data_IF_315474647102
#
_entry.id   IF_315474647102
#
_cell.length_a   1.000
_cell.length_b   1.000
_cell.length_c   1.000
_cell.angle_alpha   90.00
_cell.angle_beta   90.00
_cell.angle_gamma   90.00
#
_symmetry.space_group_name_H-M   'P 1'
#
loop_
_entity.id
_entity.type
_entity.pdbx_description
1 polymer ?
#
# COMPACT_ATOMS: atom_id res chain seq x y z
N UNK A 1 28.60 -4.20 -19.00
CA UNK A 1 27.54 -3.63 -18.30
C UNK A 1 27.38 -4.58 -17.42
N UNK A 2 27.22 -3.87 -16.03
CA UNK A 2 26.58 -4.67 -15.27
C UNK A 2 24.70 -4.25 -15.05
N UNK A 3 24.07 -5.31 -15.29
CA UNK A 3 22.86 -4.72 -15.23
C UNK A 3 22.51 -4.50 -13.80
N UNK A 4 22.13 -3.09 -13.16
CA UNK A 4 21.58 -2.61 -11.63
C UNK A 4 20.21 -3.79 -11.50
N UNK A 5 20.22 -4.43 -10.49
CA UNK A 5 19.73 -5.80 -10.53
C UNK A 5 18.21 -4.89 -10.11
N UNK A 6 17.28 -4.37 -11.38
CA UNK A 6 16.24 -3.53 -11.65
C UNK A 6 14.91 -3.77 -10.60
N UNK A 7 15.16 -5.36 -10.09
CA UNK A 7 14.26 -5.53 -9.14
C UNK A 7 14.59 -5.20 -7.73
N UNK A 8 15.08 -4.24 -7.22
CA UNK A 8 15.18 -4.32 -5.91
C UNK A 8 13.82 -4.60 -5.38
N UNK A 9 13.95 -4.71 -4.37
CA UNK A 9 12.63 -4.99 -3.46
C UNK A 9 11.92 -3.64 -3.22
N UNK A 10 11.80 -2.56 -3.64
CA UNK A 10 11.26 -1.54 -3.54
C UNK A 10 10.19 -1.47 -4.77
N UNK A 11 10.76 -2.33 -5.94
CA UNK A 11 9.94 -2.64 -7.22
C UNK A 11 8.73 -3.01 -6.91
N UNK A 12 8.79 -4.48 -6.04
CA UNK A 12 7.83 -4.93 -5.51
C UNK A 12 6.66 -3.66 -4.84
N UNK A 13 7.15 -3.58 -3.95
CA UNK A 13 6.33 -2.46 -2.63
C UNK A 13 5.63 -1.65 -3.49
N UNK A 14 6.46 -0.91 -4.24
CA UNK A 14 6.50 0.32 -5.20
C UNK A 14 4.81 -0.13 -6.55
N UNK A 15 5.33 -1.17 -6.54
CA UNK A 15 4.03 -2.13 -8.05
C UNK A 15 2.88 -2.30 -7.38
N UNK A 16 2.93 -2.67 -5.91
CA UNK A 16 1.69 -2.86 -5.15
C UNK A 16 0.96 -1.93 -4.33
N UNK A 17 1.51 -0.83 -3.85
CA UNK A 17 1.45 1.00 -3.74
C UNK A 17 0.69 1.04 -4.97
N UNK A 18 1.38 1.16 -6.15
CA UNK A 18 0.47 1.41 -7.48
C UNK A 18 -0.63 1.14 -7.56
N UNK A 19 -0.72 -0.28 -7.36
CA UNK A 19 -2.11 -0.95 -7.40
C UNK A 19 -3.25 -0.68 -6.35
N UNK A 20 -2.72 -0.37 -5.01
CA UNK A 20 -3.08 -0.03 -4.17
C UNK A 20 -3.58 1.59 -4.36
N UNK A 21 -3.29 2.78 -4.78
CA UNK A 21 -3.51 3.51 -4.97
C UNK A 21 -4.84 3.95 -6.24
N UNK A 22 -3.83 3.69 -6.99
CA UNK A 22 -4.91 3.18 -8.63
C UNK A 22 -6.24 2.66 -8.13
N UNK A 23 -6.78 1.90 -7.23
CA UNK A 23 -7.92 1.05 -6.62
C UNK A 23 -8.68 2.42 -6.48
N UNK A 24 -8.28 3.47 -5.78
CA UNK A 24 -9.29 4.65 -5.17
C UNK A 24 -9.66 5.31 -5.79
N UNK A 25 -9.50 5.81 -7.15
CA UNK A 25 -9.43 6.66 -8.54
C UNK A 25 -10.62 5.55 -9.35
N UNK A 26 -11.11 4.64 -9.37
CA UNK A 26 -11.79 3.33 -10.17
C UNK A 26 -13.57 3.91 -9.60
N UNK A 27 -14.61 4.23 -10.59
CA UNK A 27 -16.03 4.28 -9.72
C UNK A 27 -16.21 2.74 -9.90
N UNK A 28 -17.19 2.44 -9.11
CA UNK A 28 -18.05 1.38 -8.21
C UNK A 28 -18.70 0.68 -9.79
N UNK A 29 -18.04 -0.98 -9.75
CA UNK A 29 -18.35 -1.65 -11.53
C UNK A 29 -17.79 -1.38 -12.30
N UNK A 30 -16.54 -0.56 -12.05
CA UNK A 30 -16.18 -0.66 -13.27
C UNK A 30 -14.58 -1.83 -13.00
N UNK A 31 -14.09 -2.82 -13.93
CA UNK A 31 -12.57 -3.44 -13.82
C UNK A 31 -11.42 -2.62 -13.87
N UNK A 32 -10.24 -2.63 -12.82
CA UNK A 32 -9.72 -1.93 -13.01
C UNK A 32 -8.36 -3.49 -13.94
N UNK A 33 -7.87 -2.51 -15.41
CA UNK A 33 -7.17 -3.31 -16.00
C UNK A 33 -5.77 -2.75 -15.49
N UNK A 34 -4.73 -3.61 -14.21
CA UNK A 34 -4.17 -3.41 -14.15
C UNK A 34 -2.89 -3.84 -15.23
N UNK A 35 -1.32 -3.15 -15.36
CA UNK A 35 -0.87 -3.99 -16.57
C UNK A 35 -0.51 -5.57 -16.54
N UNK A 36 -1.00 -6.53 -15.69
CA UNK A 36 -0.75 -7.61 -15.64
C UNK A 36 -1.94 -8.36 -14.62
N UNK A 37 -2.92 -7.89 -14.19
CA UNK A 37 -4.33 -8.67 -13.86
C UNK A 37 -5.26 -7.57 -13.90
N UNK A 38 -6.80 -8.25 -13.61
CA UNK A 38 -8.00 -7.74 -13.66
C UNK A 38 -8.29 -7.17 -12.08
N UNK A 39 -8.67 -6.14 -12.12
CA UNK A 39 -8.59 -5.88 -10.12
C UNK A 39 -10.47 -5.61 -10.16
N UNK A 40 -11.33 -6.54 -9.67
CA UNK A 40 -12.80 -6.00 -9.10
C UNK A 40 -12.67 -5.48 -8.20
N UNK A 41 -12.73 -3.87 -8.15
CA UNK A 41 -12.97 -2.91 -7.20
C UNK A 41 -14.82 -3.41 -6.45
N UNK A 42 -15.43 -4.00 -6.61
CA UNK A 42 -16.63 -3.94 -6.14
C UNK A 42 -16.10 -5.19 -4.49
N UNK A 43 -15.16 -6.07 -5.02
CA UNK A 43 -14.87 -6.77 -4.01
C UNK A 43 -14.43 -6.21 -2.90
N UNK A 44 -13.06 -5.26 -3.01
CA UNK A 44 -12.58 -4.62 -2.67
C UNK A 44 -13.55 -3.17 -1.50
N UNK A 45 -13.95 -2.68 -1.67
CA UNK A 45 -15.09 -1.89 -1.61
C UNK A 45 -16.01 -2.45 -0.46
N UNK A 46 -16.30 -3.82 -0.40
CA UNK A 46 -17.55 -4.56 0.45
C UNK A 46 -16.50 -4.96 1.27
N UNK A 47 -15.01 -5.83 0.81
CA UNK A 47 -14.61 -6.36 1.81
C UNK A 47 -13.52 -5.20 3.49
N UNK A 48 -13.56 -3.81 2.49
CA UNK A 48 -13.08 -3.02 3.01
C UNK A 48 -14.33 -2.47 4.17
N UNK A 49 -15.83 -2.20 3.46
CA UNK A 49 -16.81 -2.16 4.38
C UNK A 49 -17.22 -3.51 5.44
N UNK A 50 -16.99 -4.73 5.34
CA UNK A 50 -16.84 -5.52 6.16
C UNK A 50 -15.86 -5.49 7.41
N UNK A 51 -14.65 -4.79 6.84
CA UNK A 51 -13.39 -4.87 7.74
C UNK A 51 -13.73 -4.00 8.69
N UNK A 52 -14.36 -2.78 8.29
CA UNK A 52 -14.36 -1.62 9.12
C UNK A 52 -15.47 -1.61 10.02
N UNK A 53 -16.94 -2.54 9.55
CA UNK A 53 -17.99 -3.06 10.68
C UNK A 53 -17.51 -3.73 11.74
N UNK A 54 -16.88 -5.02 11.60
CA UNK A 54 -15.89 -5.88 12.19
C UNK A 54 -15.25 -5.16 13.46
N UNK A 55 -14.31 -4.44 12.60
CA UNK A 55 -13.09 -3.79 13.24
C UNK A 55 -13.37 -1.96 14.38
N UNK A 56 -14.97 -1.81 13.50
CA UNK A 56 -15.13 -0.46 13.97
C UNK A 56 -14.43 0.02 15.38
N UNK A 57 -14.36 -0.93 16.34
CA UNK A 57 -14.02 -0.12 17.72
C UNK A 57 -12.49 0.52 17.85
N UNK A 58 -12.14 -0.08 16.54
CA UNK A 58 -10.56 0.24 16.48
C UNK A 58 -10.15 1.37 15.60
N UNK A 59 -11.15 2.05 14.80
CA UNK A 59 -11.19 3.37 14.61
C UNK A 59 -11.05 4.33 15.32
N UNK A 60 -11.56 3.87 16.86
CA UNK A 60 -11.90 5.09 18.11
C UNK A 60 -10.16 5.28 18.58
N UNK A 61 -9.61 4.24 18.43
CA UNK A 61 -8.23 5.04 19.01
C UNK A 61 -7.01 4.84 17.82
N UNK A 62 -5.89 5.55 17.71
CA UNK A 62 -4.32 5.19 17.27
C UNK A 62 -3.95 3.69 17.29
N UNK A 63 -3.90 3.34 16.34
CA UNK A 63 -2.71 1.95 16.47
C UNK A 63 -1.96 1.64 15.66
N UNK A 64 -0.88 1.33 16.03
CA UNK A 64 0.52 1.50 14.65
C UNK A 64 -0.14 0.18 13.43
N UNK A 65 -0.72 -0.57 13.87
CA UNK A 65 -0.95 -1.28 12.96
C UNK A 65 -2.27 -0.82 12.01
N UNK A 66 -2.75 -0.04 11.12
CA UNK A 66 -4.26 0.40 10.29
C UNK A 66 -4.70 -0.48 9.10
N UNK A 67 -6.05 0.33 9.23
CA UNK A 67 -6.93 -0.35 8.68
C UNK A 67 -5.78 -0.16 7.45
N UNK A 68 -5.36 0.72 6.83
CA UNK A 68 -4.35 0.55 5.58
C UNK A 68 -3.38 -0.62 5.31
N UNK A 69 -3.04 -1.26 6.31
CA UNK A 69 -2.64 -2.51 5.97
C UNK A 69 -3.41 -3.69 6.02
N UNK A 70 -4.24 -3.63 6.56
CA UNK A 70 -5.22 -4.72 5.90
C UNK A 70 -5.63 -4.08 4.84
N UNK A 71 -5.69 -3.51 4.31
CA UNK A 71 -6.33 -3.10 2.83
C UNK A 71 -5.04 -3.63 2.26
N UNK A 72 -3.78 -3.03 2.08
CA UNK A 72 -2.50 -3.59 1.54
C UNK A 72 -2.07 -4.85 1.50
N UNK A 73 -2.70 -5.73 2.67
CA UNK A 73 -2.69 -6.86 2.75
C UNK A 73 -3.48 -7.90 1.68
N UNK A 74 -4.48 -7.18 0.78
CA UNK A 74 -5.80 -7.95 0.44
C UNK A 74 -5.16 -7.80 -1.07
N UNK A 75 -4.21 -6.50 -1.24
CA UNK A 75 -3.81 -6.49 -2.56
C UNK A 75 -2.61 -7.14 -2.85
N UNK A 76 -1.70 -7.31 -1.30
CA UNK A 76 -0.68 -8.37 -1.40
C UNK A 76 -1.20 -9.72 -2.10
N UNK A 77 -2.19 -10.26 -1.24
CA UNK A 77 -2.28 -11.61 -1.76
C UNK A 77 -3.25 -11.50 -3.21
N UNK A 78 -3.87 -10.57 -3.69
CA UNK A 78 -4.51 -10.68 -5.15
C UNK A 78 -3.44 -10.22 -6.37
N UNK A 79 -2.35 -9.65 -5.80
CA UNK A 79 -1.15 -9.66 -6.42
C UNK A 79 -0.36 -10.86 -6.62
N UNK A 80 -0.16 -12.26 -6.06
CA UNK A 80 0.49 -13.20 -5.73
C UNK A 80 -1.08 -14.54 -6.01
N UNK A 81 -1.86 -14.23 -6.23
CA UNK A 81 -2.97 -15.02 -6.57
C UNK A 81 -2.94 -16.23 -7.31
N UNK A 82 -3.56 -17.39 -6.91
CA UNK A 82 -3.65 -18.50 -7.51
C UNK A 82 -4.10 -18.11 -9.12
N UNK A 83 -4.69 -17.12 -9.17
CA UNK A 83 -5.29 -16.68 -10.85
C UNK A 83 -3.74 -17.08 -11.77
N UNK A 84 -2.88 -15.75 -11.27
CA UNK A 84 -1.69 -16.17 -11.93
C UNK A 84 -0.92 -17.81 -12.46
N UNK A 85 -0.81 -18.38 -11.21
CA UNK A 85 -0.73 -20.11 -11.80
C UNK A 85 -1.54 -20.97 -12.09
N UNK A 86 -3.30 -20.08 -12.89
CA UNK A 86 -3.81 -21.26 -13.61
C UNK A 86 -4.12 -20.55 -15.00
N UNK A 87 -3.50 -19.67 -15.33
CA UNK A 87 -2.53 -19.22 -16.94
C UNK A 87 -2.24 -20.23 -17.59
N UNK A 88 -1.56 -21.35 -16.79
CA UNK A 88 -0.25 -21.88 -17.00
C UNK A 88 -1.05 -22.94 -18.45
N UNK A 89 -2.35 -23.10 -18.73
CA UNK A 89 -2.10 -23.56 -19.75
C UNK A 89 -1.78 -23.30 -21.01
N UNK A 90 -1.04 -21.61 -20.96
CA UNK A 90 -0.26 -21.44 -22.24
C UNK A 90 1.12 -21.98 -21.79
N UNK A 91 1.76 -22.01 -20.81
CA UNK A 91 2.99 -22.16 -20.53
C UNK A 91 3.24 -23.60 -20.95
N UNK A 92 2.62 -24.66 -21.23
CA UNK A 92 2.54 -26.05 -21.82
C UNK A 92 3.24 -26.00 -23.53
N UNK A 93 3.36 -24.77 -23.84
CA UNK A 93 4.19 -24.52 -25.07
C UNK A 93 5.05 -23.78 -24.73
N UNK A 94 5.72 -23.05 -23.70
CA UNK A 94 6.99 -22.60 -23.57
C UNK A 94 8.30 -23.60 -23.70
N UNK A 95 9.12 -22.84 -24.14
CA UNK A 95 10.30 -23.72 -24.03
C UNK A 95 10.69 -24.17 -22.66
N UNK A 96 11.76 -25.14 -22.00
CA UNK A 96 12.03 -25.24 -20.44
C UNK A 96 12.45 -24.10 -20.08
N UNK A 97 13.90 -23.17 -20.77
CA UNK A 97 14.68 -22.61 -20.41
C UNK A 97 13.86 -21.24 -19.85
N UNK A 98 12.78 -21.07 -20.98
CA UNK A 98 11.67 -19.60 -21.02
C UNK A 98 11.04 -19.91 -19.59
N UNK A 99 10.35 -21.33 -19.33
CA UNK A 99 10.07 -20.98 -17.70
C UNK A 99 10.75 -20.99 -16.55
N UNK A 100 12.30 -21.47 -17.10
CA UNK A 100 13.02 -21.11 -15.65
C UNK A 100 13.63 -19.86 -15.63
N UNK A 101 13.40 -19.14 -16.71
CA UNK A 101 14.01 -17.89 -16.76
C UNK A 101 12.83 -17.12 -16.34
N UNK A 102 11.29 -17.17 -16.45
CA UNK A 102 10.43 -16.86 -15.84
C UNK A 102 10.51 -16.62 -14.33
N UNK A 103 10.31 -18.03 -14.03
CA UNK A 103 10.27 -17.94 -12.50
C UNK A 103 11.80 -17.75 -11.42
N UNK A 104 12.76 -17.73 -12.31
CA UNK A 104 14.22 -16.78 -11.41
C UNK A 104 13.92 -15.44 -11.58
N UNK A 105 13.30 -15.08 -12.43
CA UNK A 105 13.11 -13.32 -12.79
C UNK A 105 12.00 -12.50 -11.73
N UNK A 106 10.60 -13.33 -11.60
CA UNK A 106 9.10 -13.79 -11.09
C UNK A 106 9.09 -13.57 -9.82
N UNK A 107 9.27 -15.09 -9.29
CA UNK A 107 9.75 -15.05 -8.02
C UNK A 107 10.98 -15.44 -6.93
N UNK A 108 11.76 -16.09 -7.55
CA UNK A 108 12.90 -16.99 -6.66
C UNK A 108 13.41 -15.45 -6.84
N UNK A 109 14.28 -14.83 -7.33
CA UNK A 109 15.05 -13.14 -7.31
C UNK A 109 14.36 -12.51 -6.08
N UNK A 110 12.76 -12.54 -6.30
CA UNK A 110 12.55 -11.41 -4.75
C UNK A 110 12.17 -12.43 -3.59
N UNK A 111 12.46 -13.24 -3.57
CA UNK A 111 12.27 -14.13 -2.24
C UNK A 111 13.10 -14.27 -1.91
N UNK A 112 14.55 -14.12 -2.63
CA UNK A 112 16.10 -14.14 -2.49
C UNK A 112 16.31 -12.76 -1.89
N UNK A 113 15.67 -11.41 -2.48
CA UNK A 113 15.60 -10.09 -1.70
C UNK A 113 15.14 -10.19 -0.56
N UNK A 114 13.96 -10.61 0.11
CA UNK A 114 13.74 -10.66 1.39
C UNK A 114 14.03 -12.04 2.32
N UNK A 115 14.74 -12.61 2.12
CA UNK A 115 15.64 -13.53 2.61
C UNK A 115 14.60 -14.48 3.13
N UNK A 116 13.58 -15.07 2.21
CA UNK A 116 12.66 -15.84 2.69
C UNK A 116 13.07 -17.22 1.92
N UNK A 117 14.13 -17.49 1.54
CA UNK A 117 14.42 -18.62 1.30
C UNK A 117 15.70 -19.30 2.40
N UNK A 118 15.39 -20.23 2.87
CA UNK A 118 16.59 -21.04 3.61
C UNK A 118 17.44 -21.82 2.58
N UNK A 119 18.26 -22.81 3.14
CA UNK A 119 19.45 -23.32 2.22
C UNK A 119 18.64 -24.83 1.63
N UNK A 120 17.44 -25.44 2.02
CA UNK A 120 16.87 -26.60 1.93
C UNK A 120 15.67 -25.73 1.04
N UNK A 121 15.58 -24.76 1.03
CA UNK A 121 14.71 -24.14 -0.31
C UNK A 121 15.41 -23.60 -1.36
N UNK A 122 16.82 -23.56 -1.55
CA UNK A 122 17.59 -23.04 -2.26
C UNK A 122 17.94 -24.51 -3.07
N UNK A 123 18.17 -25.58 -2.23
CA UNK A 123 18.35 -26.83 -2.64
C UNK A 123 17.17 -27.59 -3.43
N UNK A 124 16.18 -27.15 -3.29
CA UNK A 124 14.91 -27.98 -3.57
C UNK A 124 14.60 -27.40 -5.03
N UNK A 125 14.90 -26.05 -4.92
CA UNK A 125 15.04 -25.25 -6.36
C UNK A 125 15.69 -25.41 -7.31
N UNK A 126 17.09 -25.70 -6.75
CA UNK A 126 18.09 -26.19 -7.70
C UNK A 126 17.79 -27.31 -8.45
N UNK A 127 17.33 -28.69 -7.39
CA UNK A 127 16.88 -29.25 -7.96
C UNK A 127 15.81 -29.50 -9.03
N UNK A 128 14.61 -29.05 -9.09
CA UNK A 128 13.59 -28.71 -10.12
C UNK A 128 14.65 -28.05 -11.35
N UNK A 129 15.36 -27.04 -11.10
CA UNK A 129 16.18 -26.75 -12.53
C UNK A 129 16.93 -27.51 -13.05
N UNK A 130 17.77 -28.26 -12.34
CA UNK A 130 17.94 -29.43 -13.09
C UNK A 130 17.25 -30.77 -13.44
N UNK A 131 16.43 -30.84 -13.20
CA UNK A 131 14.95 -31.80 -13.56
C UNK A 131 15.12 -31.15 -14.92
N UNK A 132 13.99 -29.39 -14.98
CA UNK A 132 14.25 -29.14 -16.51
C UNK A 132 15.18 -29.18 -17.31
N UNK A 133 16.69 -28.82 -16.62
CA UNK A 133 17.60 -29.17 -17.90
C UNK A 133 18.22 -30.07 -18.24
N UNK A 134 17.70 -31.13 -17.95
CA UNK A 134 17.96 -32.54 -18.59
C UNK A 134 16.86 -32.90 -18.89
N UNK A 135 15.97 -32.60 -19.02
CA UNK A 135 14.64 -32.98 -19.67
C UNK A 135 15.12 -32.24 -21.61
N UNK A 136 15.31 -33.27 -22.29
CA UNK A 136 15.65 -32.77 -23.63
C UNK A 136 14.44 -32.76 -24.85
N UNK A 137 13.49 -32.16 -24.41
CA UNK A 137 12.03 -31.78 -25.19
C UNK A 137 11.62 -30.21 -25.48
N UNK A 138 11.42 -29.91 -25.80
CA UNK A 138 11.09 -28.26 -26.92
C UNK A 138 10.10 -28.37 -25.93
N UNK A 139 9.24 -29.22 -25.75
CA UNK A 139 7.86 -29.24 -24.82
C UNK A 139 7.56 -29.87 -23.43
N UNK A 140 6.98 -29.35 -22.63
CA UNK A 140 6.78 -29.34 -21.30
C UNK A 140 5.94 -30.92 -21.21
N UNK A 141 6.01 -32.43 -21.06
CA UNK A 141 5.66 -33.24 -21.43
C UNK A 141 4.63 -33.36 -20.06
N UNK A 142 3.79 -34.26 -19.85
CA UNK A 142 2.96 -34.67 -19.09
C UNK A 142 3.79 -35.00 -17.47
N UNK A 143 4.67 -35.74 -17.82
CA UNK A 143 5.41 -36.22 -16.56
C UNK A 143 6.12 -35.08 -15.70
N UNK A 144 6.67 -33.72 -16.61
CA UNK A 144 7.38 -32.44 -15.93
C UNK A 144 5.99 -31.51 -15.58
N UNK A 145 4.81 -31.99 -15.77
CA UNK A 145 3.28 -31.24 -15.36
C UNK A 145 2.85 -31.18 -13.83
N UNK A 146 3.86 -32.37 -13.08
CA UNK A 146 3.60 -32.94 -12.02
C UNK A 146 4.99 -32.00 -10.99
N UNK A 147 6.15 -31.63 -11.81
CA UNK A 147 7.19 -31.27 -11.04
C UNK A 147 6.48 -29.92 -11.42
N UNK A 148 6.24 -29.14 -12.19
CA UNK A 148 5.75 -27.38 -12.22
C UNK A 148 4.41 -27.30 -11.27
N UNK A 149 3.88 -28.74 -11.25
CA UNK A 149 2.91 -28.22 -10.21
C UNK A 149 3.22 -28.42 -8.36
N UNK A 150 4.08 -29.61 -7.90
CA UNK A 150 4.97 -29.30 -7.16
C UNK A 150 5.80 -27.82 -6.72
N UNK A 151 6.39 -27.40 -7.74
CA UNK A 151 7.28 -26.09 -7.91
C UNK A 151 6.04 -24.83 -7.33
N UNK A 152 5.49 -24.82 -8.12
CA UNK A 152 4.04 -23.80 -7.78
C UNK A 152 3.58 -23.68 -6.11
N UNK A 153 3.13 -24.89 -6.01
CA UNK A 153 2.33 -25.15 -4.44
C UNK A 153 3.88 -24.88 -3.71
N UNK A 154 4.99 -24.93 -3.79
CA UNK A 154 6.58 -24.82 -2.70
C UNK A 154 6.34 -22.95 -3.13
N UNK A 155 6.21 -22.43 -4.30
CA UNK A 155 6.19 -20.79 -4.20
C UNK A 155 4.86 -20.22 -3.47
N UNK A 156 3.85 -20.92 -3.67
CA UNK A 156 2.53 -20.18 -3.31
C UNK A 156 2.88 -20.41 -2.00
N UNK A 157 3.40 -21.45 -1.26
CA UNK A 157 3.63 -21.60 0.66
C UNK A 157 4.85 -20.79 1.00
N UNK A 158 5.95 -20.32 0.04
CA UNK A 158 6.63 -19.57 0.34
C UNK A 158 5.93 -17.50 0.43
N UNK A 159 5.10 -17.25 -0.31
CA UNK A 159 4.31 -16.24 -1.16
C UNK A 159 3.36 -15.78 0.15
N UNK A 160 2.64 -16.95 0.82
CA UNK A 160 1.74 -17.28 1.80
C UNK A 160 2.54 -16.96 3.08
N UNK A 161 3.82 -16.68 3.44
CA UNK A 161 4.34 -16.98 4.49
C UNK A 161 3.78 -15.26 5.18
N UNK A 162 3.15 -14.87 6.33
CA UNK A 162 3.01 -14.20 7.13
C UNK A 162 4.16 -13.08 7.15
N UNK A 163 5.05 -13.59 7.55
CA UNK A 163 6.49 -12.54 7.90
C UNK A 163 7.13 -11.72 6.51
N UNK A 164 6.74 -12.22 5.45
CA UNK A 164 6.85 -11.82 3.99
C UNK A 164 5.89 -10.90 3.81
N UNK A 165 4.42 -11.05 4.31
CA UNK A 165 3.64 -10.44 3.83
C UNK A 165 3.78 -9.05 4.61
N UNK A 166 3.96 -9.35 6.01
CA UNK A 166 4.56 -8.28 6.78
C UNK A 166 5.05 -6.97 6.42
N UNK A 167 6.75 -7.91 6.21
CA UNK A 167 7.50 -6.86 5.56
C UNK A 167 7.23 -6.02 4.68
N UNK A 168 6.37 -6.84 3.31
CA UNK A 168 6.41 -6.29 2.06
C UNK A 168 4.96 -5.31 2.30
N UNK A 169 4.24 -5.59 3.48
CA UNK A 169 2.52 -4.39 3.79
C UNK A 169 4.05 -3.28 4.41
N UNK A 170 4.42 -3.28 5.29
CA UNK A 170 5.13 -2.31 5.79
C UNK A 170 6.09 -1.53 5.07
N UNK A 171 6.50 -1.74 4.00
CA UNK A 171 7.15 -1.26 2.54
C UNK A 171 6.66 -0.06 2.18
N UNK A 172 5.27 -1.07 1.58
CA UNK A 172 4.22 -0.75 1.08
C UNK A 172 3.43 0.92 1.55
N UNK A 173 3.19 0.32 2.73
CA UNK A 173 2.62 1.44 3.83
C UNK A 173 3.59 2.28 4.17
N UNK A 174 4.70 2.14 3.77
CA UNK A 174 5.38 3.50 4.48
C UNK A 174 5.82 4.34 2.70
N UNK A 175 5.18 3.97 1.56
CA UNK A 175 5.32 4.64 0.00
C UNK A 175 3.89 5.29 0.07
N UNK A 176 2.46 4.46 0.56
CA UNK A 176 1.19 5.23 0.78
C UNK A 176 1.50 6.79 1.94
N UNK A 177 2.14 6.15 3.20
CA UNK A 177 2.09 7.08 4.05
C UNK A 177 2.36 8.68 3.70
N UNK A 178 3.45 8.62 2.75
CA UNK A 178 3.80 9.93 2.43
C UNK A 178 3.43 10.77 1.39
N UNK A 179 2.66 10.24 0.79
CA UNK A 179 1.66 10.51 -0.35
C UNK A 179 0.30 10.67 0.39
N UNK A 180 0.43 12.32 0.27
CA UNK A 180 -0.97 13.08 1.03
C UNK A 180 -2.21 12.92 0.01
N UNK A 181 -1.90 13.17 -1.58
CA UNK A 181 -3.12 12.97 -1.89
C UNK A 181 -3.95 11.36 -2.14
N UNK A 182 -3.03 10.50 -1.62
CA UNK A 182 -3.58 9.08 -1.53
C UNK A 182 -3.97 8.74 0.04
N UNK A 183 -3.03 9.85 1.10
CA UNK A 183 -4.15 9.45 2.17
C UNK A 183 -5.37 10.43 2.17
N UNK A 184 -5.41 11.49 1.75
CA UNK A 184 -6.88 12.43 1.09
C UNK A 184 -8.12 11.13 0.96
N UNK A 185 -7.83 10.99 -0.44
CA UNK A 185 -8.25 9.89 -1.27
C UNK A 185 -9.14 8.72 -0.13
N UNK A 186 -7.76 8.39 0.68
CA UNK A 186 -8.17 6.69 1.37
C UNK A 186 -9.37 7.35 2.12
N UNK A 187 -8.99 8.10 3.10
CA UNK A 187 -9.14 8.80 4.42
C UNK A 187 -10.76 9.22 3.97
N UNK A 188 -11.11 9.47 2.92
CA UNK A 188 -12.40 10.11 2.49
C UNK A 188 -13.05 8.82 1.90
N UNK A 189 -12.27 7.82 1.49
CA UNK A 189 -13.48 6.52 0.79
C UNK A 189 -14.00 5.85 2.22
N UNK A 190 -12.91 6.01 3.47
CA UNK A 190 -13.50 5.65 4.73
C UNK A 190 -14.43 5.95 5.20
N UNK A 191 -14.26 7.71 5.40
CA UNK A 191 -15.55 8.37 5.71
C UNK A 191 -16.49 8.13 5.01
N UNK A 192 -16.36 8.25 3.96
CA UNK A 192 -17.70 7.68 3.13
C UNK A 192 -18.73 6.61 3.62
N UNK A 193 -18.18 5.47 3.64
CA UNK A 193 -18.35 3.97 3.92
C UNK A 193 -18.94 4.10 5.61
N UNK A 194 -18.30 4.33 6.63
CA UNK A 194 -18.35 5.08 7.77
C UNK A 194 -20.16 6.07 8.02
N UNK A 195 -19.71 7.07 7.10
CA UNK A 195 -21.21 7.64 7.03
C UNK A 195 -22.13 7.07 6.39
N UNK A 196 -22.11 6.34 5.54
CA UNK A 196 -23.26 4.77 4.87
C UNK A 196 -23.91 4.17 6.05
N UNK A 197 -23.00 3.00 6.66
CA UNK A 197 -23.04 2.27 7.78
C UNK A 197 -23.86 3.31 9.35
N UNK A 198 -23.44 4.59 9.31
CA UNK A 198 -24.17 5.09 10.08
C UNK A 198 -26.06 5.72 9.66
N UNK A 199 -25.92 5.77 8.45
CA UNK A 199 -27.09 6.23 7.81
C UNK A 199 -28.26 4.74 7.85
N UNK A 200 -27.30 3.71 7.06
CA UNK A 200 -28.33 2.10 7.39
C UNK A 200 -27.94 1.24 9.03
N UNK A 201 -27.89 2.68 10.41
CA UNK A 201 -27.86 2.28 11.74
C UNK A 201 -27.16 0.74 12.40
N UNK A 202 -25.92 0.48 11.06
CA UNK A 202 -25.12 -0.73 11.63
C UNK A 202 -23.41 -0.25 12.60
N UNK A 203 -24.04 1.49 13.00
CA UNK A 203 -22.97 1.90 13.74
C UNK A 203 -24.19 3.40 14.42
N UNK A 204 -23.85 3.13 15.48
CA UNK A 204 -24.55 4.25 16.90
C UNK A 204 -23.90 5.25 16.57
N UNK A 205 -22.85 5.51 16.37
CA UNK A 205 -22.34 6.71 16.52
C UNK A 205 -20.84 7.27 15.74
N UNK A 206 -20.68 8.34 15.46
CA UNK A 206 -19.21 8.29 14.79
C UNK A 206 -18.30 7.97 16.08
N UNK A 207 -16.95 8.49 15.58
CA UNK A 207 -15.63 8.26 15.77
C UNK A 207 -15.66 9.72 16.57
N UNK A 208 -15.22 9.66 18.03
CA UNK A 208 -15.24 10.64 18.49
C UNK A 208 -13.69 11.09 18.61
N UNK A 209 -13.58 12.24 19.02
CA UNK A 209 -11.83 12.96 19.50
C UNK A 209 -10.93 11.88 20.44
N UNK A 210 -9.87 11.68 20.36
CA UNK A 210 -9.43 10.59 21.12
C UNK A 210 -9.09 11.89 22.36
N UNK A 211 -8.91 11.28 23.71
CA UNK A 211 -8.75 11.75 24.83
C UNK A 211 -7.19 12.42 25.08
N UNK A 212 -5.91 11.92 24.20
CA UNK A 212 -5.01 11.29 23.83
C UNK A 212 -4.20 10.84 22.50
N UNK A 213 -3.28 11.17 22.32
CA UNK A 213 -2.14 11.26 20.72
C UNK A 213 -1.43 11.00 21.31
N UNK A 214 -0.94 9.24 21.03
CA UNK A 214 0.21 8.86 21.45
C UNK A 214 1.44 9.34 20.67
N UNK A 215 2.58 8.95 21.82
CA UNK A 215 3.76 10.08 21.47
C UNK A 215 4.47 9.69 19.93
N UNK A 216 4.46 7.91 19.82
CA UNK A 216 4.92 7.33 18.57
C UNK A 216 3.95 8.34 17.33
N UNK A 217 2.43 8.26 17.49
CA UNK A 217 2.22 8.85 16.16
C UNK A 217 2.53 10.33 15.66
N UNK A 218 2.59 10.90 16.83
CA UNK A 218 2.64 12.28 17.31
C UNK A 218 4.25 12.65 16.24
N UNK A 219 5.15 11.96 16.29
CA UNK A 219 6.20 11.74 15.93
C UNK A 219 6.36 11.28 14.33
N UNK A 220 5.71 10.73 14.16
CA UNK A 220 5.10 9.74 13.30
C UNK A 220 4.88 10.81 11.74
N UNK A 221 3.62 11.36 12.31
CA UNK A 221 3.24 12.68 11.54
C UNK A 221 4.13 13.85 11.51
N UNK A 222 5.16 14.07 12.45
CA UNK A 222 5.55 15.15 12.58
C UNK A 222 6.71 15.07 11.44
N UNK A 223 7.57 13.90 11.50
CA UNK A 223 8.27 13.36 9.80
C UNK A 223 7.67 13.12 9.12
N UNK A 224 6.57 12.61 8.75
CA UNK A 224 6.05 12.27 7.38
C UNK A 224 5.88 13.90 6.48
N UNK A 225 5.39 15.01 7.80
CA UNK A 225 5.01 15.49 7.32
C UNK A 225 6.53 16.75 7.13
N UNK A 226 7.51 16.51 7.76
CA UNK A 226 8.58 17.26 7.65
C UNK A 226 8.54 18.31 8.66
N UNK A 227 7.95 18.47 9.48
CA UNK A 227 8.07 19.43 10.76
C UNK A 227 6.88 20.76 9.99
N UNK A 228 6.39 20.99 8.93
CA UNK A 228 5.86 21.36 8.09
C UNK A 228 3.68 21.74 8.25
N UNK A 229 3.67 23.07 8.35
CA UNK A 229 2.41 22.77 8.08
C UNK A 229 1.83 22.90 7.06
N UNK A 230 0.93 21.40 6.52
CA UNK A 230 0.24 20.85 5.61
C UNK A 230 -0.62 21.98 4.59
N UNK A 231 -1.03 23.24 5.32
CA UNK A 231 -1.92 24.46 4.51
C UNK A 231 -1.24 25.52 4.33
N UNK A 232 -0.57 25.61 4.96
CA UNK A 232 0.41 27.01 4.71
C UNK A 232 1.80 27.19 4.54
N UNK A 233 2.69 26.30 4.76
CA UNK A 233 4.18 25.53 4.56
C UNK A 233 4.74 26.21 5.65
N UNK A 234 4.09 27.06 6.56
CA UNK A 234 5.30 27.45 7.80
C UNK A 234 6.09 26.26 8.72
N UNK A 235 7.13 26.38 8.62
CA UNK A 235 8.19 25.38 9.06
C UNK A 235 7.61 25.75 10.79
N UNK A 236 7.44 24.63 11.47
CA UNK A 236 6.57 24.05 13.01
C UNK A 236 8.11 23.19 13.49
N UNK A 237 9.48 23.28 12.79
CA UNK A 237 9.90 22.43 13.53
C UNK A 237 10.70 22.84 14.74
N UNK A 238 11.18 24.43 14.77
CA UNK A 238 11.64 25.15 15.73
C UNK A 238 10.53 25.24 17.05
N UNK A 239 9.04 24.89 16.84
CA UNK A 239 8.20 24.79 17.54
C UNK A 239 8.71 23.55 18.74
N UNK A 240 9.52 22.73 18.53
CA UNK A 240 9.63 21.39 19.30
C UNK A 240 10.84 21.76 20.26
N UNK A 241 11.50 22.78 20.02
CA UNK A 241 12.06 23.81 20.70
C UNK A 241 11.43 24.37 22.08
N UNK A 242 11.23 24.07 22.91
CA UNK A 242 10.56 24.90 24.64
C UNK A 242 10.01 25.80 24.63
N UNK A 243 9.57 27.00 23.60
CA UNK A 243 9.20 28.12 23.91
C UNK A 243 7.81 27.86 22.70
N UNK A 244 7.04 27.27 22.18
CA UNK A 244 5.98 27.14 21.27
C UNK A 244 5.78 25.61 21.20
N UNK A 245 5.21 24.78 21.99
CA UNK A 245 4.27 23.84 21.65
C UNK A 245 2.78 23.94 21.60
N UNK A 246 2.40 25.24 21.45
CA UNK A 246 1.01 25.88 21.16
C UNK A 246 0.87 25.54 19.81
N UNK A 247 2.29 25.80 18.34
CA UNK A 247 1.91 26.13 17.26
C UNK A 247 1.69 24.51 16.79
N UNK A 248 2.02 23.42 17.73
CA UNK A 248 1.94 22.18 16.92
C UNK A 248 0.31 21.57 16.98
N UNK A 249 -0.37 21.37 15.61
CA UNK A 249 -1.94 20.81 15.64
C UNK A 249 -1.93 19.73 14.81
N UNK A 250 -1.64 18.55 15.51
CA UNK A 250 -1.93 17.45 15.29
C UNK A 250 -3.74 17.35 14.85
N UNK A 251 -4.22 17.50 13.56
CA UNK A 251 -5.69 17.30 13.01
C UNK A 251 -5.68 16.48 12.36
N UNK A 252 -6.90 16.04 12.24
CA UNK A 252 -7.85 15.04 11.06
C UNK A 252 -7.76 15.57 9.73
N UNK A 253 -7.05 15.11 8.48
CA UNK A 253 -7.63 15.31 7.35
C UNK A 253 -8.89 15.43 6.81
N UNK A 254 -9.87 14.27 7.39
CA UNK A 254 -10.90 14.29 7.55
C UNK A 254 -11.65 14.70 8.60
N UNK A 255 -12.68 15.64 9.17
CA UNK A 255 -12.95 15.91 10.35
C UNK A 255 -13.66 14.55 10.64
N UNK A 256 -13.87 14.34 12.03
CA UNK A 256 -14.54 13.25 12.58
C UNK A 256 -16.15 13.53 12.52
N UNK A 257 -16.57 14.38 12.74
CA UNK A 257 -18.22 15.03 11.96
C UNK A 257 -18.14 14.42 10.80
N UNK A 258 -17.14 14.65 9.98
CA UNK A 258 -17.52 13.73 8.17
C UNK A 258 -17.11 12.28 8.18
N UNK A 259 -17.56 11.82 9.12
CA UNK A 259 -16.87 10.24 8.84
C UNK A 259 -15.51 9.88 9.35
N UNK A 260 -14.69 10.76 9.47
CA UNK A 260 -12.86 10.54 9.88
C UNK A 260 -13.21 9.66 11.03
N UNK A 261 -11.56 9.51 10.94
CA UNK A 261 -11.66 8.34 12.18
C UNK A 261 -10.43 8.46 12.82
N UNK A 262 -9.71 7.99 13.81
CA UNK A 262 -8.63 8.06 14.87
C UNK A 262 -7.20 7.39 14.13
N UNK A 263 -7.34 6.89 13.10
CA UNK A 263 -6.48 6.03 12.22
C UNK A 263 -5.56 6.98 11.50
N UNK A 264 -4.19 6.26 12.27
CA UNK A 264 -2.54 7.54 11.94
C UNK A 264 -2.73 7.90 10.18
N UNK A 265 -3.60 7.20 9.42
CA UNK A 265 -3.59 7.60 8.18
C UNK A 265 -4.53 9.20 8.13
N UNK A 266 -5.58 9.11 8.92
CA UNK A 266 -6.56 10.25 8.68
C UNK A 266 -5.34 11.63 9.89
N UNK A 267 -4.35 11.55 9.78
CA UNK A 267 -3.59 12.91 9.97
C UNK A 267 -2.69 13.71 9.72
N UNK A 268 -2.84 14.95 10.09
CA UNK A 268 -1.94 15.70 9.36
C UNK A 268 -1.72 16.77 10.55
N UNK A 269 -0.22 17.23 10.25
CA UNK A 269 0.49 18.68 10.83
C UNK A 269 -0.33 19.86 10.61
N UNK A 270 -1.05 21.08 11.31
CA UNK A 270 -1.23 22.11 11.09
C UNK A 270 -0.95 23.16 11.84
N UNK A 271 -0.22 24.42 11.87
CA UNK A 271 -0.33 25.56 12.66
C UNK A 271 -1.27 25.89 13.50
N UNK A 272 -1.19 26.44 14.26
CA UNK A 272 -2.56 26.73 15.21
C UNK A 272 -3.59 28.01 14.23
N UNK A 273 -2.93 28.69 13.47
CA UNK A 273 -3.97 29.22 12.22
C UNK A 273 -4.61 28.50 11.65
N UNK A 274 -3.99 27.64 11.31
CA UNK A 274 -4.31 26.80 10.03
C UNK A 274 -5.14 25.85 10.53
N UNK A 275 -4.60 24.91 11.38
CA UNK A 275 -6.30 24.14 12.05
C UNK A 275 -7.27 25.16 12.68
N UNK A 276 -7.64 26.26 13.10
CA UNK A 276 -8.61 27.24 13.25
C UNK A 276 -9.77 27.47 12.08
N UNK A 277 -8.58 27.81 10.91
CA UNK A 277 -9.52 28.40 9.80
C UNK A 277 -9.92 26.91 9.08
N UNK A 278 -9.66 25.73 9.30
CA UNK A 278 -9.62 24.72 8.40
C UNK A 278 -11.14 23.86 9.46
N UNK A 279 -11.03 24.22 10.97
CA UNK A 279 -12.02 23.84 11.18
C UNK A 279 -12.64 22.37 10.93
N UNK A 280 -14.41 22.40 10.80
CA UNK A 280 -14.62 20.88 10.12
C UNK A 280 -14.76 21.11 8.47
N UNK A 281 -13.94 21.48 8.14
CA UNK A 281 -14.04 22.10 6.59
C UNK A 281 -13.11 20.76 5.76
N UNK A 282 -13.89 20.05 4.56
CA UNK A 282 -12.74 18.97 3.98
C UNK A 282 -11.81 20.70 3.03
N UNK A 283 -10.51 20.19 3.47
CA UNK A 283 -9.73 21.09 2.26
C UNK A 283 -8.65 19.53 1.65
N UNK A 284 -8.57 19.98 0.44
CA UNK A 284 -7.64 18.94 -0.11
C UNK A 284 -6.79 19.38 -0.24
N UNK A 285 -5.36 18.61 0.04
CA UNK A 285 -3.69 18.61 0.23
C UNK A 285 -3.50 19.63 -0.78
N UNK A 286 -2.54 20.50 -0.42
CA UNK A 286 -1.73 21.23 -1.51
C UNK A 286 -0.54 20.71 -2.44
N UNK A 287 -0.42 20.99 -3.07
CA UNK A 287 1.28 20.49 -3.57
C UNK A 287 2.52 20.84 -2.48
N UNK A 288 2.91 19.82 -2.30
CA UNK A 288 4.06 20.08 -0.97
C UNK A 288 5.36 20.29 -1.06
N UNK A 289 5.71 20.52 -2.34
CA UNK A 289 6.71 21.03 -2.74
C UNK A 289 6.99 22.62 -3.03
N UNK A 290 7.88 23.72 -2.42
CA UNK A 290 8.03 24.40 -2.81
C UNK A 290 9.22 24.49 -3.93
N UNK A 291 8.77 25.03 -5.21
CA UNK A 291 9.85 24.77 -6.51
C UNK A 291 10.99 25.24 -5.74
N UNK A 292 11.35 24.85 -5.39
CA UNK A 292 13.33 25.59 -5.39
C UNK A 292 13.88 26.09 -6.50
N UNK A 293 13.45 24.62 -7.69
CA UNK A 293 13.90 24.79 -8.80
C UNK A 293 13.05 25.15 -9.59
N UNK A 294 12.57 26.01 -9.64
CA UNK A 294 11.76 26.91 -10.63
C UNK A 294 12.53 27.75 -11.41
N UNK A 295 12.72 27.57 -12.35
CA UNK A 295 13.51 28.16 -13.94
C UNK A 295 12.32 29.57 -13.71
N UNK A 296 13.14 30.70 -13.80
CA UNK A 296 12.32 31.70 -13.75
C UNK A 296 11.42 31.77 -14.96
N UNK A 297 12.01 31.47 -16.32
CA UNK A 297 10.98 31.37 -17.44
C UNK A 297 10.12 30.47 -17.24
N UNK A 298 9.29 29.78 -16.39
CA UNK A 298 8.31 29.21 -16.44
C UNK A 298 7.06 29.67 -15.42
N UNK A 299 7.31 30.66 -14.87
CA UNK A 299 6.85 31.62 -13.95
C UNK A 299 5.16 32.75 -14.74
N UNK A 300 5.51 32.71 -16.34
CA UNK A 300 4.71 33.59 -16.95
C UNK A 300 3.61 32.60 -17.18
N UNK A 301 4.42 31.17 -17.65
CA UNK A 301 3.17 30.51 -18.59
C UNK A 301 2.07 29.05 -17.86
N UNK A 302 2.24 29.43 -16.76
CA UNK A 302 1.13 28.47 -16.08
C UNK A 302 0.27 29.56 -14.39
N UNK A 303 -0.61 29.88 -15.29
CA UNK A 303 -1.33 30.83 -14.49
C UNK A 303 -2.32 29.56 -13.82
N UNK A 304 -2.08 28.85 -12.79
CA UNK A 304 -2.25 28.02 -11.74
C UNK A 304 -3.14 28.59 -10.47
#
# INVERSE_FOLDING_TARGET
MSKFPIESKYNLAYKIASLVSDSLDVEHGEKVQHKYFWIWRADFEDELKASILEKFSELKTPKKETFLHDYIYNFYFAYFDYQEFWFLDDYYNWKIEDIIIFFEEKYISRLKVYDALNNSDINFINSIYQIFRESNNENLHDELKDVLNLYFHFLGNKLEDEKLMYLIGDEVFSLLFINKNFLFNYSKKMANIILELKKENQIDKLVQRPSYLPIWLKNAIFYRDRGTCQNCFKDLSNSISLLDLNELHYDHIIPLEKGGTNDPTNFQLLCKTCNKNKGIKLKKPKRNFVLYWERDNLKNNLKI
#
